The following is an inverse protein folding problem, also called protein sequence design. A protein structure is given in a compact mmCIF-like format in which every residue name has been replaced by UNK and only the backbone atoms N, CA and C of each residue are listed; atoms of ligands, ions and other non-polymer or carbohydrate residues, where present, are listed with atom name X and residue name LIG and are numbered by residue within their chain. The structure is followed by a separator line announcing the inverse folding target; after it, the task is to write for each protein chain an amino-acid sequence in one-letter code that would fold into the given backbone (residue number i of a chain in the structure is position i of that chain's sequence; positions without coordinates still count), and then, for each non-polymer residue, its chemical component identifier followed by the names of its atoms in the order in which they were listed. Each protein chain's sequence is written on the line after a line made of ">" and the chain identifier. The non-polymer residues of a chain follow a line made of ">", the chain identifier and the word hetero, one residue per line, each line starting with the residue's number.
data_IF_818905739506
#
_entry.id   IF_818905739506
#
_cell.length_a   1.000
_cell.length_b   1.000
_cell.length_c   1.000
_cell.angle_alpha   90.00
_cell.angle_beta   90.00
_cell.angle_gamma   90.00
#
_symmetry.space_group_name_H-M   'P 1'
#
loop_
_entity.id
_entity.type
_entity.pdbx_description
1 polymer ?
#
# COMPACT_ATOMS: atom_id res chain seq x y z
N UNK A 1 9.86 -28.82 37.16
CA UNK A 1 8.56 -28.53 36.29
C UNK A 1 7.94 -27.09 36.14
N UNK A 2 7.52 -26.59 37.40
CA UNK A 2 6.39 -25.27 37.27
C UNK A 2 6.91 -24.14 37.02
N UNK A 3 8.61 -23.87 36.70
CA UNK A 3 9.43 -22.87 36.43
C UNK A 3 9.26 -23.04 34.44
N UNK A 4 9.37 -23.60 34.55
CA UNK A 4 8.98 -24.14 32.63
C UNK A 4 8.08 -24.21 32.18
N UNK A 5 7.28 -25.00 32.89
CA UNK A 5 5.41 -24.30 32.64
C UNK A 5 5.04 -23.00 32.72
N UNK A 6 5.33 -22.17 33.33
CA UNK A 6 5.54 -20.64 33.55
C UNK A 6 6.25 -20.00 32.27
N UNK A 7 7.16 -20.36 31.90
CA UNK A 7 7.93 -20.13 31.00
C UNK A 7 7.43 -19.79 29.91
N UNK A 8 7.11 -21.39 29.49
CA UNK A 8 6.26 -22.07 28.01
C UNK A 8 5.22 -20.58 27.74
N UNK A 9 4.34 -20.52 28.87
CA UNK A 9 3.26 -20.36 29.04
C UNK A 9 3.28 -18.66 28.46
N UNK A 10 4.36 -18.14 29.18
CA UNK A 10 4.93 -16.75 28.83
C UNK A 10 5.28 -16.59 27.17
N UNK A 11 5.69 -17.36 26.48
CA UNK A 11 6.41 -17.73 25.28
C UNK A 11 5.11 -17.94 23.77
N UNK A 12 4.09 -18.30 24.60
CA UNK A 12 2.93 -18.53 24.13
C UNK A 12 2.15 -17.49 23.80
N UNK A 13 1.91 -16.37 25.29
CA UNK A 13 1.54 -15.27 25.30
C UNK A 13 2.32 -14.51 24.36
N UNK A 14 3.31 -14.28 23.95
CA UNK A 14 4.51 -13.24 23.40
C UNK A 14 4.24 -13.91 21.72
N UNK A 15 3.88 -14.85 21.53
CA UNK A 15 3.56 -15.47 20.14
C UNK A 15 2.05 -14.55 19.54
N UNK A 16 1.31 -15.40 20.70
CA UNK A 16 0.21 -14.57 20.76
C UNK A 16 -0.55 -13.26 20.32
N UNK A 17 0.37 -12.40 20.47
CA UNK A 17 -0.25 -10.80 20.62
C UNK A 17 0.24 -10.62 18.80
N UNK A 18 -0.74 -10.01 18.36
CA UNK A 18 -0.87 -9.79 17.07
C UNK A 18 -0.01 -8.23 16.91
N UNK A 19 1.18 -8.44 16.29
CA UNK A 19 1.65 -7.33 15.95
C UNK A 19 1.03 -6.18 15.54
N UNK A 20 1.54 -4.96 16.26
CA UNK A 20 0.74 -3.62 15.39
C UNK A 20 0.99 -3.47 14.30
N UNK A 21 1.02 -3.69 13.10
CA UNK A 21 1.22 -2.91 12.06
C UNK A 21 1.15 -1.81 11.55
N UNK A 22 2.08 -1.13 11.47
CA UNK A 22 2.16 0.18 10.92
C UNK A 22 0.94 0.73 9.21
N UNK A 23 -0.09 1.58 9.51
CA UNK A 23 -0.56 1.77 8.52
C UNK A 23 0.10 2.67 7.44
N UNK A 24 -0.07 1.85 6.42
CA UNK A 24 0.37 2.18 5.29
C UNK A 24 0.16 3.08 4.53
N UNK A 25 0.70 4.02 3.57
CA UNK A 25 0.16 5.01 3.37
C UNK A 25 -0.25 4.74 2.05
N UNK A 26 -1.43 5.83 1.77
CA UNK A 26 -2.43 5.34 0.51
C UNK A 26 -2.04 6.22 -0.29
N UNK A 27 -1.49 6.67 -1.59
CA UNK A 27 -1.03 7.62 -2.37
C UNK A 27 -2.20 7.50 -4.05
N UNK A 28 -2.90 8.77 -4.27
CA UNK A 28 -3.27 8.10 -5.63
C UNK A 28 -2.68 8.99 -6.70
N UNK A 29 -2.61 8.52 -7.84
CA UNK A 29 -1.89 9.04 -8.93
C UNK A 29 -2.95 9.04 -9.96
N UNK A 30 -3.50 10.80 -10.53
CA UNK A 30 -4.64 10.85 -11.37
C UNK A 30 -4.14 11.66 -12.61
N UNK A 31 -3.81 11.11 -13.42
CA UNK A 31 -3.40 11.55 -14.47
C UNK A 31 -4.44 12.21 -15.94
N UNK A 32 -4.67 12.91 -16.19
CA UNK A 32 -5.39 13.90 -17.13
C UNK A 32 -5.84 12.71 -18.25
N UNK A 33 -5.24 11.48 -18.82
CA UNK A 33 -5.92 10.33 -19.00
C UNK A 33 -5.29 9.61 -18.79
N UNK A 34 -5.76 8.34 -19.14
CA UNK A 34 -5.20 6.85 -18.90
C UNK A 34 -5.00 6.32 -20.09
N UNK A 35 -3.98 5.32 -20.75
CA UNK A 35 -3.98 4.31 -21.91
C UNK A 35 -3.25 5.02 -22.95
N UNK A 36 -2.31 6.16 -22.34
CA UNK A 36 -1.37 6.87 -23.06
C UNK A 36 0.13 5.76 -22.58
N UNK A 37 1.07 6.05 -23.96
CA UNK A 37 2.40 5.42 -23.16
C UNK A 37 2.71 6.45 -22.53
N UNK A 38 2.73 8.00 -22.54
CA UNK A 38 3.35 8.84 -21.00
C UNK A 38 2.73 8.60 -19.87
N UNK A 39 1.53 8.13 -19.84
CA UNK A 39 1.46 7.93 -18.81
C UNK A 39 1.23 6.68 -17.69
N UNK A 40 1.05 5.59 -19.11
CA UNK A 40 1.80 4.40 -18.46
C UNK A 40 2.89 4.37 -18.01
N UNK A 41 4.04 4.74 -18.62
CA UNK A 41 5.71 4.85 -17.81
C UNK A 41 5.58 5.62 -16.91
N UNK A 42 4.54 6.82 -16.35
CA UNK A 42 4.36 6.98 -14.70
C UNK A 42 3.92 6.04 -14.15
N UNK A 43 2.85 5.06 -14.69
CA UNK A 43 2.29 4.41 -13.70
C UNK A 43 3.24 3.18 -13.34
N UNK A 44 4.01 2.68 -14.30
CA UNK A 44 5.14 1.75 -14.03
C UNK A 44 6.41 2.58 -13.18
N UNK A 45 6.29 3.95 -12.73
CA UNK A 45 7.37 4.32 -12.15
C UNK A 45 7.11 4.73 -10.37
N UNK A 46 5.89 4.87 -10.54
CA UNK A 46 4.99 4.93 -9.56
C UNK A 46 4.47 3.97 -8.39
N UNK A 47 4.18 2.19 -9.12
CA UNK A 47 4.65 1.31 -8.64
C UNK A 47 5.90 0.73 -8.61
N UNK A 48 6.59 1.33 -9.05
CA UNK A 48 8.38 0.88 -8.49
C UNK A 48 8.55 1.69 -7.20
N UNK A 49 8.14 2.95 -7.11
CA UNK A 49 8.18 3.94 -5.93
C UNK A 49 7.44 3.08 -4.72
N UNK A 50 6.72 2.86 -4.79
CA UNK A 50 5.59 2.03 -4.36
C UNK A 50 6.12 1.14 -3.03
N UNK A 51 6.85 -0.06 -4.47
CA UNK A 51 7.44 -0.90 -3.79
C UNK A 51 8.41 -0.79 -2.45
N UNK A 52 9.54 0.27 -3.26
CA UNK A 52 10.55 0.78 -2.31
C UNK A 52 10.45 1.66 -1.09
N UNK A 53 8.79 2.33 -1.33
CA UNK A 53 8.39 2.89 0.03
C UNK A 53 7.73 2.12 0.89
N UNK A 54 7.36 1.03 0.71
CA UNK A 54 6.04 0.59 1.39
C UNK A 54 4.96 0.88 1.46
N UNK A 55 4.05 1.60 0.18
CA UNK A 55 3.19 2.70 0.34
C UNK A 55 1.89 1.70 -0.81
N UNK A 56 0.58 1.44 -0.28
CA UNK A 56 -0.32 1.84 -1.38
C UNK A 56 -0.39 2.73 -2.41
N UNK A 57 -0.44 2.08 -3.75
CA UNK A 57 -0.26 2.95 -5.45
C UNK A 57 -1.27 2.62 -5.54
N UNK A 58 -2.83 3.84 -5.73
CA UNK A 58 -3.70 4.34 -6.81
C UNK A 58 -3.38 4.39 -7.59
N UNK A 59 -3.83 3.86 -8.99
CA UNK A 59 -3.70 5.21 -10.46
C UNK A 59 -4.72 4.48 -10.75
N UNK A 60 -5.52 6.01 -10.99
CA UNK A 60 -6.85 6.26 -11.48
C UNK A 60 -7.08 7.48 -12.54
N UNK A 61 -8.01 7.46 -13.33
CA UNK A 61 -7.94 9.10 -13.97
C UNK A 61 -9.26 8.34 -15.30
N UNK A 62 -8.95 9.54 -15.93
CA UNK A 62 -10.29 9.30 -16.85
C UNK A 62 -9.88 8.71 -18.39
N UNK A 63 -10.86 7.93 -19.57
CA UNK A 63 -9.81 6.79 -20.53
C UNK A 63 -9.94 8.38 -22.09
N UNK A 64 -11.04 9.21 -21.57
CA UNK A 64 -10.47 10.12 -22.46
C UNK A 64 -9.91 12.00 -21.94
N UNK A 65 -9.56 12.77 -22.54
CA UNK A 65 -8.97 13.85 -21.98
C UNK A 65 -10.47 14.29 -22.20
N UNK A 66 -10.54 14.89 -20.72
CA UNK A 66 -12.23 15.70 -20.61
C UNK A 66 -12.17 16.55 -19.24
N UNK A 67 -11.71 17.40 -19.59
CA UNK A 67 -11.79 18.42 -18.18
C UNK A 67 -12.63 18.68 -17.42
N UNK A 68 -13.89 17.87 -17.57
CA UNK A 68 -14.92 17.47 -16.43
C UNK A 68 -14.51 16.52 -15.51
N UNK A 69 -13.95 15.53 -15.75
CA UNK A 69 -13.94 14.24 -15.14
C UNK A 69 -12.04 14.50 -13.83
N UNK A 70 -11.50 15.53 -14.41
CA UNK A 70 -10.20 15.56 -13.65
C UNK A 70 -10.66 16.48 -12.38
N UNK A 71 -11.74 17.02 -11.91
CA UNK A 71 -12.28 17.94 -10.58
C UNK A 71 -13.61 16.95 -10.05
N UNK A 72 -13.88 15.71 -10.42
CA UNK A 72 -14.20 15.06 -9.67
C UNK A 72 -13.45 13.72 -8.69
#
# INVERSE_FOLDING_TARGET
>A
MFVVTVFVLLLITFLLVPGFAEAKYKIAFVPKLIGIPYFNAMEEGGKKAAADLDVEFIYTGPVTADVAKQSE
#
